data_IF_068336768501
#
_entry.id   IF_068336768501
#
_cell.length_a   1.000
_cell.length_b   1.000
_cell.length_c   1.000
_cell.angle_alpha   90.00
_cell.angle_beta   90.00
_cell.angle_gamma   90.00
#
_symmetry.space_group_name_H-M   'P 1'
#
loop_
_entity.id
_entity.type
_entity.pdbx_description
1 polymer ?
#
# COMPACT_ATOMS: atom_id res chain seq x y z
N UNK A 1 -8.44 9.72 -26.80
CA UNK A 1 -7.84 8.28 -25.57
C UNK A 1 -6.78 9.48 -25.00
N UNK A 2 -6.97 9.09 -23.54
CA UNK A 2 -5.42 10.55 -23.16
C UNK A 2 -4.26 9.89 -23.46
N UNK A 3 -3.40 10.19 -23.82
CA UNK A 3 -1.97 10.48 -23.65
C UNK A 3 -1.69 9.84 -22.37
N UNK A 4 -0.23 8.68 -22.18
CA UNK A 4 0.32 8.74 -20.88
C UNK A 4 1.08 10.12 -20.81
N UNK A 5 1.54 10.95 -21.47
CA UNK A 5 1.68 12.52 -20.76
C UNK A 5 0.28 12.77 -19.72
N UNK A 6 -0.67 12.24 -19.07
CA UNK A 6 -1.25 12.94 -18.36
C UNK A 6 -0.68 12.56 -16.91
N UNK A 7 -0.17 11.38 -16.33
CA UNK A 7 0.66 10.74 -15.50
C UNK A 7 2.02 11.58 -15.75
N UNK A 8 2.52 12.17 -16.33
CA UNK A 8 3.92 13.07 -16.20
C UNK A 8 3.98 14.25 -14.95
N UNK A 9 4.55 13.76 -13.99
CA UNK A 9 5.12 15.38 -12.82
C UNK A 9 4.07 15.34 -12.07
N UNK A 10 2.99 13.93 -12.25
CA UNK A 10 2.21 13.97 -10.28
C UNK A 10 3.22 12.98 -9.32
N UNK A 11 2.68 13.40 -8.38
CA UNK A 11 3.88 13.39 -7.22
C UNK A 11 2.81 12.96 -6.24
N UNK A 12 3.47 11.04 -5.49
CA UNK A 12 3.32 10.07 -4.57
C UNK A 12 3.48 10.38 -3.44
N UNK A 13 2.58 10.62 -2.39
CA UNK A 13 3.17 10.07 -1.17
C UNK A 13 3.28 7.74 -1.11
N UNK A 14 4.03 7.57 -0.25
CA UNK A 14 4.15 6.52 -0.34
C UNK A 14 4.28 5.90 1.03
N UNK A 15 3.40 5.47 1.99
CA UNK A 15 4.14 5.34 3.07
C UNK A 15 4.42 3.28 3.46
N UNK A 16 5.80 3.26 4.03
CA UNK A 16 6.62 2.19 3.78
C UNK A 16 7.08 1.72 2.72
N UNK A 17 7.83 2.83 2.18
CA UNK A 17 8.50 3.25 0.90
C UNK A 17 9.95 2.52 1.06
N UNK A 18 10.58 2.41 2.08
CA UNK A 18 11.99 1.35 1.90
C UNK A 18 12.16 0.25 1.88
N UNK A 19 10.75 -0.71 1.61
CA UNK A 19 11.21 -1.89 0.86
C UNK A 19 9.70 -2.44 0.62
N UNK A 20 9.95 -3.71 -0.45
CA UNK A 20 8.96 -4.49 -0.65
C UNK A 20 7.90 -4.05 -1.98
N UNK A 21 6.82 -4.09 -1.26
CA UNK A 21 5.35 -3.46 -2.28
C UNK A 21 5.68 -1.72 -2.48
N UNK A 22 6.03 -1.15 -1.22
CA UNK A 22 6.11 0.11 -1.41
C UNK A 22 7.30 0.26 -2.43
N UNK A 23 8.63 0.01 -2.24
CA UNK A 23 9.83 0.36 -3.09
C UNK A 23 9.77 -0.23 -4.06
N UNK A 24 9.31 -0.75 -4.72
CA UNK A 24 8.84 -1.63 -5.89
C UNK A 24 7.78 -0.58 -6.80
N UNK A 25 6.84 -0.24 -5.93
CA UNK A 25 5.67 0.71 -6.31
C UNK A 25 6.35 1.93 -6.82
N UNK A 26 7.68 2.57 -5.91
CA UNK A 26 7.86 3.58 -6.29
C UNK A 26 8.88 3.70 -7.24
N UNK A 27 9.63 2.76 -7.59
CA UNK A 27 10.53 2.41 -8.65
C UNK A 27 9.95 2.40 -9.86
N UNK A 28 8.33 1.63 -10.14
CA UNK A 28 8.06 1.76 -10.93
C UNK A 28 6.66 3.10 -11.54
N UNK A 29 6.49 3.76 -10.43
CA UNK A 29 5.73 5.15 -10.45
C UNK A 29 6.77 6.01 -11.41
N UNK A 30 8.19 6.38 -10.64
CA UNK A 30 8.98 7.00 -11.28
C UNK A 30 9.29 6.55 -12.47
N UNK A 31 9.56 5.46 -13.01
CA UNK A 31 9.67 5.22 -14.42
C UNK A 31 8.53 5.14 -15.42
N UNK A 32 7.03 5.49 -14.52
CA UNK A 32 5.97 6.25 -15.73
C UNK A 32 6.02 7.29 -15.21
N UNK A 33 7.09 8.45 -15.07
CA UNK A 33 6.63 10.03 -14.82
C UNK A 33 6.17 10.57 -13.60
N UNK A 34 6.36 9.72 -12.53
CA UNK A 34 5.69 10.84 -11.18
C UNK A 34 6.98 11.11 -10.46
N UNK A 35 7.32 11.83 -9.25
CA UNK A 35 7.84 11.79 -8.28
C UNK A 35 6.97 11.34 -7.23
N UNK A 36 8.02 10.58 -6.56
CA UNK A 36 7.30 9.36 -5.23
C UNK A 36 8.37 10.23 -4.11
N UNK A 37 7.72 10.39 -2.79
CA UNK A 37 7.97 10.74 -1.30
C UNK A 37 7.76 9.28 -0.70
N UNK A 38 9.00 9.11 -0.15
CA UNK A 38 8.64 7.50 0.43
C UNK A 38 8.82 8.21 2.21
N UNK A 39 7.86 7.78 3.05
CA UNK A 39 7.32 7.83 4.39
C UNK A 39 7.82 6.74 5.03
N UNK A 40 9.11 5.93 5.50
CA UNK A 40 9.06 4.91 6.31
C UNK A 40 10.10 5.30 7.80
N UNK A 41 9.61 4.18 8.80
CA UNK A 41 10.17 4.53 10.03
C UNK A 41 11.40 4.29 9.68
N UNK A 42 12.39 3.27 8.75
CA UNK A 42 13.02 2.98 8.37
C UNK A 42 14.39 3.55 7.62
N UNK A 43 14.57 4.67 8.50
CA UNK A 43 15.10 5.99 7.27
C UNK A 43 16.28 5.61 6.50
N UNK A 44 17.36 4.67 6.24
CA UNK A 44 18.18 4.12 6.10
C UNK A 44 17.37 3.38 4.67
N UNK A 45 16.99 2.38 5.01
CA UNK A 45 16.03 1.82 3.38
C UNK A 45 15.06 2.37 2.72
N UNK A 46 14.38 4.24 3.52
CA UNK A 46 14.24 4.61 2.27
C UNK A 46 14.74 5.47 1.75
N UNK A 47 15.88 5.96 2.44
CA UNK A 47 17.07 6.69 1.36
C UNK A 47 17.66 5.58 0.93
N UNK A 48 18.14 4.50 0.71
CA UNK A 48 18.59 3.42 -0.39
C UNK A 48 17.77 3.71 -1.28
N UNK A 49 16.31 3.46 -1.11
CA UNK A 49 15.28 3.16 -2.14
C UNK A 49 15.49 4.47 -2.91
N UNK A 50 15.42 5.72 -2.47
CA UNK A 50 15.10 7.02 -2.85
C UNK A 50 16.57 7.17 -3.73
N UNK A 51 17.85 6.60 -3.67
CA UNK A 51 19.03 6.99 -4.11
C UNK A 51 19.12 6.14 -5.25
N UNK A 52 18.27 4.95 -5.12
CA UNK A 52 18.29 4.02 -6.27
C UNK A 52 17.67 4.22 -7.43
N UNK A 53 16.26 4.74 -6.80
CA UNK A 53 15.63 5.85 -7.91
C UNK A 53 16.39 6.81 -8.94
N UNK A 54 17.11 7.76 -7.83
CA UNK A 54 17.66 8.81 -8.47
C UNK A 54 17.51 10.54 -8.28
N UNK A 55 18.39 10.93 -8.05
CA UNK A 55 17.56 12.35 -7.54
C UNK A 55 16.71 13.43 -8.89
N UNK A 56 16.07 13.74 -7.84
CA UNK A 56 14.67 14.59 -8.38
C UNK A 56 13.55 14.17 -8.68
N UNK A 57 13.63 13.17 -8.32
CA UNK A 57 12.16 11.91 -8.56
C UNK A 57 11.80 11.43 -7.61
N UNK A 58 12.83 10.79 -6.23
CA UNK A 58 12.42 10.65 -5.25
C UNK A 58 12.69 11.34 -4.30
N UNK A 59 11.86 11.52 -2.80
CA UNK A 59 12.29 11.97 -1.23
C UNK A 59 12.23 11.21 -0.50
N UNK A 60 12.73 11.05 0.22
CA UNK A 60 12.71 9.93 1.19
C UNK A 60 12.44 11.10 2.77
N UNK A 61 11.53 10.79 3.83
CA UNK A 61 11.37 11.41 5.13
C UNK A 61 11.04 9.63 6.24
N UNK A 62 12.20 10.33 7.23
CA UNK A 62 11.99 9.44 8.52
C UNK A 62 11.30 9.46 9.41
N UNK A 63 9.88 8.05 9.38
CA UNK A 63 9.29 8.93 10.47
C UNK A 63 8.26 7.84 10.81
N UNK A 64 7.54 7.27 11.87
CA UNK A 64 6.28 6.13 11.94
C UNK A 64 5.22 6.78 11.55
N UNK A 65 4.37 6.36 10.86
CA UNK A 65 2.96 6.70 10.32
C UNK A 65 2.03 6.85 11.47
N UNK A 66 2.15 6.52 12.79
CA UNK A 66 1.89 6.70 13.83
C UNK A 66 2.00 7.98 14.68
N UNK A 67 2.74 8.85 13.99
CA UNK A 67 2.77 9.97 14.68
C UNK A 67 2.57 10.97 13.19
N UNK A 68 1.36 12.02 13.93
CA UNK A 68 1.11 13.06 12.81
C UNK A 68 2.10 13.41 12.24
N UNK A 69 3.05 14.46 13.35
CA UNK A 69 4.18 15.04 12.77
C UNK A 69 5.12 14.75 12.26
N UNK A 70 5.43 13.29 11.99
CA UNK A 70 6.16 12.56 10.60
C UNK A 70 5.33 12.33 9.40
N UNK A 71 4.14 12.46 9.41
CA UNK A 71 3.00 13.05 8.71
C UNK A 71 3.04 13.87 8.06
N UNK A 72 2.39 15.02 8.14
CA UNK A 72 3.00 16.62 8.27
C UNK A 72 4.60 16.86 7.65
N UNK A 73 5.30 16.21 8.14
CA UNK A 73 6.80 16.83 7.78
C UNK A 73 7.24 15.84 6.66
N UNK A 74 6.53 15.06 6.12
CA UNK A 74 6.66 14.30 4.93
C UNK A 74 5.58 15.06 3.77
N UNK A 75 4.91 15.35 3.89
CA UNK A 75 3.96 16.44 2.82
C UNK A 75 4.24 17.57 2.90
N UNK A 76 4.60 18.39 4.35
CA UNK A 76 5.31 19.76 3.90
C UNK A 76 7.04 19.41 3.13
N UNK A 77 7.80 18.84 3.20
CA UNK A 77 8.68 18.35 2.49
C UNK A 77 8.99 18.31 0.64
N UNK A 78 7.52 17.35 0.31
CA UNK A 78 6.92 17.45 -0.79
C UNK A 78 6.22 18.58 -0.96
N UNK A 79 5.06 19.65 -0.67
CA UNK A 79 4.88 20.86 -0.84
C UNK A 79 6.13 21.79 -1.40
N UNK A 80 7.21 21.58 -0.18
CA UNK A 80 8.41 22.91 -0.59
C UNK A 80 9.17 22.51 -1.70
N UNK A 81 9.25 20.62 -2.00
CA UNK A 81 9.90 20.61 -3.39
C UNK A 81 9.31 20.55 -4.85
N UNK A 82 8.08 20.11 -4.82
CA UNK A 82 7.03 19.66 -5.76
C UNK A 82 5.53 20.88 -6.23
N UNK A 83 5.39 21.66 -4.74
CA UNK A 83 4.21 22.43 -5.21
C UNK A 83 2.82 21.35 -4.38
N UNK A 84 2.90 20.13 -3.82
CA UNK A 84 1.68 19.26 -3.17
C UNK A 84 1.57 17.93 -3.63
N UNK A 85 1.03 17.39 -3.41
CA UNK A 85 0.66 15.84 -3.40
C UNK A 85 -0.39 15.32 -4.36
N UNK A 86 -0.11 14.81 -5.14
CA UNK A 86 -1.77 14.26 -6.20
C UNK A 86 -2.39 13.19 -6.19
N UNK A 87 -1.25 11.74 -4.94
CA UNK A 87 -1.75 10.25 -5.15
C UNK A 87 -0.88 10.19 -3.94
N UNK A 88 -1.93 9.08 -3.02
CA UNK A 88 -1.39 8.28 -1.89
C UNK A 88 -1.32 7.17 -2.32
N UNK A 89 0.28 6.75 -1.35
CA UNK A 89 -0.35 4.78 -1.35
C UNK A 89 -0.09 4.65 -0.01
N UNK A 90 -1.29 3.98 0.89
CA UNK A 90 -1.10 3.67 2.07
C UNK A 90 -0.56 2.15 2.15
N UNK A 91 0.53 2.16 1.99
CA UNK A 91 1.28 0.59 2.42
C UNK A 91 1.77 0.66 3.59
N UNK A 92 2.00 0.84 4.74
CA UNK A 92 2.72 0.83 5.61
C UNK A 92 2.05 -0.22 6.50
N UNK A 93 2.25 -1.37 6.70
CA UNK A 93 1.78 -2.48 7.79
C UNK A 93 2.36 -3.13 8.55
N UNK A 94 1.70 -3.56 9.72
CA UNK A 94 2.38 -4.48 10.63
C UNK A 94 1.92 -5.73 10.82
N UNK A 95 1.74 -6.60 11.46
CA UNK A 95 1.28 -7.98 11.90
C UNK A 95 1.92 -8.53 12.85
N UNK A 96 0.80 -9.23 13.07
CA UNK A 96 1.04 -10.10 14.14
C UNK A 96 0.70 -11.61 14.22
N UNK A 97 1.32 -12.36 15.11
CA UNK A 97 1.46 -14.09 14.72
C UNK A 97 1.05 -14.71 16.02
N UNK A 98 0.03 -15.14 16.76
CA UNK A 98 -0.27 -15.77 17.57
C UNK A 98 -2.12 -16.64 17.70
N UNK A 99 -2.20 -17.75 18.18
CA UNK A 99 -3.61 -17.66 18.78
C UNK A 99 -4.21 -16.64 19.62
N UNK A 100 -5.74 -16.53 19.05
CA UNK A 100 -6.48 -15.69 19.74
C UNK A 100 -6.35 -15.48 21.17
N UNK A 101 -6.49 -16.39 22.02
CA UNK A 101 -6.39 -16.51 23.33
C UNK A 101 -5.02 -15.75 24.11
N UNK A 102 -4.06 -15.65 22.89
CA UNK A 102 -2.88 -15.19 23.19
C UNK A 102 -2.39 -14.16 23.15
N UNK A 103 -3.48 -13.45 22.28
CA UNK A 103 -3.27 -11.75 21.59
C UNK A 103 -3.71 -11.16 22.64
N UNK A 104 -2.65 -10.15 23.22
CA UNK A 104 -3.51 -9.10 24.33
C UNK A 104 -3.56 -7.92 23.37
N UNK A 105 -4.36 -7.18 24.42
CA UNK A 105 -4.72 -5.87 23.77
C UNK A 105 -3.90 -4.81 22.85
N UNK A 106 -2.68 -4.90 23.64
CA UNK A 106 -1.41 -3.85 23.34
C UNK A 106 -1.17 -4.69 22.07
N UNK A 107 -0.75 -5.77 21.91
CA UNK A 107 -0.93 -6.47 20.46
C UNK A 107 -1.74 -5.95 19.75
N UNK A 108 -2.66 -6.57 19.74
CA UNK A 108 -4.14 -5.73 18.66
C UNK A 108 -3.87 -4.01 18.34
N UNK A 109 -3.81 -3.18 19.49
CA UNK A 109 -3.60 -1.76 19.21
C UNK A 109 -2.31 -1.37 18.63
N UNK A 110 -1.16 -2.23 18.64
CA UNK A 110 -0.07 -2.13 18.04
C UNK A 110 -0.65 -2.56 16.55
N UNK A 111 -1.31 -3.10 16.22
CA UNK A 111 -1.50 -3.63 14.60
C UNK A 111 -2.46 -2.90 13.93
N UNK A 112 -3.70 -2.45 14.80
CA UNK A 112 -4.67 -1.25 14.33
C UNK A 112 -4.32 -0.20 14.33
N UNK A 113 -3.23 0.47 15.11
CA UNK A 113 -2.84 1.38 14.83
C UNK A 113 -1.84 1.61 13.38
N UNK A 114 -1.25 1.23 12.94
CA UNK A 114 -0.48 0.98 11.89
C UNK A 114 -1.35 0.61 10.70
N UNK A 115 -2.55 -0.52 10.91
CA UNK A 115 -2.63 -1.19 9.21
C UNK A 115 -4.07 -0.07 9.37
N UNK A 116 -5.06 0.56 10.34
CA UNK A 116 -5.74 1.11 10.03
C UNK A 116 -5.75 2.75 10.85
N UNK A 117 -5.82 3.03 11.99
CA UNK A 117 -5.76 4.42 12.36
C UNK A 117 -4.49 5.44 11.18
N UNK A 118 -3.11 4.84 11.09
CA UNK A 118 -2.32 5.60 10.44
C UNK A 118 -2.77 5.67 8.72
N UNK A 119 -3.02 4.89 8.48
CA UNK A 119 -4.35 4.95 6.84
C UNK A 119 -5.00 6.64 7.26
N UNK A 120 -5.98 6.34 7.95
CA UNK A 120 -7.00 7.51 8.18
C UNK A 120 -6.24 8.85 8.38
N UNK A 121 -5.63 8.73 9.52
CA UNK A 121 -4.63 10.18 9.61
C UNK A 121 -4.08 10.58 8.48
N UNK A 122 -3.33 9.64 7.82
CA UNK A 122 -2.47 10.41 6.47
C UNK A 122 -3.01 10.54 5.57
N UNK A 123 -4.11 9.85 5.22
CA UNK A 123 -5.40 10.50 4.38
C UNK A 123 -5.79 11.34 4.52
N UNK A 124 -6.66 11.52 5.46
CA UNK A 124 -6.53 13.05 6.09
C UNK A 124 -6.19 13.97 5.61
N UNK A 125 -5.05 14.09 6.30
CA UNK A 125 -3.94 14.78 5.90
C UNK A 125 -3.32 15.50 4.41
N UNK A 126 -3.25 14.47 3.81
CA UNK A 126 -3.40 13.98 2.30
C UNK A 126 -4.25 14.99 1.78
N UNK A 127 -5.79 14.54 1.77
CA UNK A 127 -6.68 15.13 0.98
C UNK A 127 -7.14 16.84 1.19
N UNK A 128 -6.29 16.92 2.54
CA UNK A 128 -6.61 18.64 2.48
C UNK A 128 -5.22 19.55 1.96
N UNK A 129 -4.49 18.59 0.96
CA UNK A 129 -3.70 18.94 0.08
C UNK A 129 -3.50 18.69 -1.40
N UNK A 130 -5.10 17.91 -1.64
CA UNK A 130 -5.52 16.93 -2.50
C UNK A 130 -6.43 18.09 -3.76
N UNK A 131 -6.16 18.28 -4.85
CA UNK A 131 -7.35 18.33 -6.08
C UNK A 131 -7.68 17.61 -6.79
N UNK A 132 -8.39 18.21 -7.16
CA UNK A 132 -9.57 17.37 -8.71
C UNK A 132 -8.44 16.44 -8.98
N UNK A 133 -8.95 14.76 -9.16
CA UNK A 133 -8.31 13.99 -10.01
C UNK A 133 -6.88 13.36 -9.48
N UNK A 134 -7.17 13.90 -8.26
CA UNK A 134 -6.43 12.79 -7.51
C UNK A 134 -6.51 11.53 -6.98
N UNK A 135 -5.84 10.63 -6.70
CA UNK A 135 -6.07 9.24 -6.20
C UNK A 135 -5.39 8.87 -4.40
N UNK A 136 -6.26 7.76 -4.44
CA UNK A 136 -5.39 7.31 -2.92
C UNK A 136 -5.94 5.47 -3.18
N UNK A 137 -4.89 5.02 -3.00
CA UNK A 137 -4.50 3.40 -2.59
C UNK A 137 -4.29 2.83 -1.34
N UNK A 138 -5.22 2.34 -0.78
CA UNK A 138 -5.57 1.57 0.27
C UNK A 138 -4.23 0.24 0.30
N UNK A 139 -3.24 -0.32 0.69
CA UNK A 139 -3.21 -1.40 0.38
C UNK A 139 -3.49 -2.66 2.25
N UNK A 140 -4.63 -3.34 1.15
CA UNK A 140 -5.27 -4.41 1.64
C UNK A 140 -4.58 -5.52 2.10
N UNK A 141 -4.98 -6.45 1.61
CA UNK A 141 -4.58 -7.98 1.90
C UNK A 141 -6.08 -8.86 1.20
N UNK A 142 -5.56 -9.94 0.71
CA UNK A 142 -6.08 -11.20 0.92
C UNK A 142 -7.02 -11.61 1.79
N UNK A 143 -6.26 -10.99 3.32
CA UNK A 143 -7.12 -11.58 4.20
C UNK A 143 -7.64 -10.61 5.17
N UNK A 144 -8.12 -9.49 4.41
CA UNK A 144 -9.10 -8.55 4.37
C UNK A 144 -10.27 -9.53 3.83
N UNK A 145 -10.12 -10.03 3.01
CA UNK A 145 -11.68 -10.76 2.25
C UNK A 145 -11.85 -12.22 2.96
N UNK A 146 -10.61 -12.79 3.33
CA UNK A 146 -10.98 -14.32 4.00
C UNK A 146 -10.22 -14.34 5.49
N UNK A 147 -9.99 -15.13 6.11
CA UNK A 147 -9.48 -14.93 7.66
C UNK A 147 -8.71 -16.22 7.41
N UNK A 148 -7.55 -16.28 8.64
CA UNK A 148 -6.49 -16.95 8.63
C UNK A 148 -6.25 -17.27 9.88
N UNK A 149 -5.92 -18.72 10.31
CA UNK A 149 -5.87 -18.53 12.48
C UNK A 149 -4.33 -18.05 12.12
N UNK A 150 -4.41 -17.68 13.67
CA UNK A 150 -3.52 -16.54 13.86
C UNK A 150 -3.11 -15.63 13.50
N UNK A 151 -4.05 -15.11 12.66
CA UNK A 151 -3.91 -13.83 12.07
C UNK A 151 -4.85 -12.41 12.62
N UNK A 152 -5.60 -12.89 13.86
CA UNK A 152 -6.39 -12.50 14.10
C UNK A 152 -6.15 -10.22 13.93
N UNK A 153 -5.89 -9.58 14.50
CA UNK A 153 -5.27 -8.60 14.68
C UNK A 153 -5.15 -8.17 13.10
N UNK A 154 -4.63 -8.82 12.06
CA UNK A 154 -3.84 -8.63 10.96
C UNK A 154 -5.46 -8.27 9.53
N UNK A 155 -5.81 -9.96 10.05
CA UNK A 155 -7.28 -9.98 9.15
C UNK A 155 -8.48 -8.74 9.29
N UNK A 156 -8.60 -8.37 10.75
CA UNK A 156 -9.82 -7.18 11.02
C UNK A 156 -9.47 -6.24 10.61
N UNK A 157 -7.82 -5.76 10.74
CA UNK A 157 -7.45 -4.48 10.52
C UNK A 157 -7.65 -4.14 9.00
N UNK A 158 -6.66 -5.55 7.83
CA UNK A 158 -7.52 -5.60 6.53
C UNK A 158 -8.52 -5.23 5.88
N UNK A 159 -9.57 -5.88 6.77
CA UNK A 159 -11.10 -6.01 6.51
C UNK A 159 -11.68 -4.91 6.60
N UNK A 160 -11.35 -3.91 8.11
CA UNK A 160 -11.63 -2.66 8.52
C UNK A 160 -11.31 -1.74 7.14
N UNK A 161 -9.40 -1.84 6.62
CA UNK A 161 -9.33 -1.24 5.57
C UNK A 161 -9.87 -0.88 4.58
N UNK A 162 -10.71 -1.90 4.03
CA UNK A 162 -11.73 -2.20 2.90
C UNK A 162 -12.85 -1.87 3.06
N UNK A 163 -13.69 -1.77 4.31
CA UNK A 163 -14.74 -0.80 4.53
C UNK A 163 -14.47 0.78 4.94
N UNK A 164 -13.28 1.43 5.56
CA UNK A 164 -12.61 2.31 5.05
C UNK A 164 -12.49 2.89 4.24
N UNK A 165 -12.22 2.11 3.15
CA UNK A 165 -11.66 2.94 1.72
C UNK A 165 -13.26 3.03 0.65
N UNK A 166 -14.27 2.23 1.13
CA UNK A 166 -15.70 2.63 0.78
C UNK A 166 -16.22 4.02 1.26
N UNK A 167 -15.73 3.98 2.04
CA UNK A 167 -16.35 5.42 3.21
C UNK A 167 -15.42 6.60 2.67
N UNK A 168 -14.45 6.40 2.62
CA UNK A 168 -13.21 7.44 1.85
C UNK A 168 -13.75 7.73 0.31
N UNK A 169 -14.23 6.66 -0.39
CA UNK A 169 -14.37 7.02 -1.99
C UNK A 169 -15.61 7.94 -2.08
N UNK A 170 -16.79 7.44 -1.15
CA UNK A 170 -18.13 8.19 -1.04
C UNK A 170 -18.11 9.72 -0.41
N UNK A 171 -17.05 9.90 0.40
CA UNK A 171 -17.21 11.07 0.88
C UNK A 171 -16.41 12.27 0.21
N UNK A 172 -15.37 11.55 -0.72
CA UNK A 172 -14.29 12.58 -1.42
C UNK A 172 -14.63 12.64 -3.21
N UNK A 173 -15.31 11.49 -3.49
CA UNK A 173 -16.22 11.86 -4.69
C UNK A 173 -16.28 13.28 -4.97
N UNK A 174 -16.82 13.91 -4.04
CA UNK A 174 -17.13 15.37 -4.35
C UNK A 174 -16.33 16.28 -4.68
N UNK A 175 -15.11 15.99 -4.28
CA UNK A 175 -13.55 17.22 -4.37
C UNK A 175 -12.64 15.93 -5.57
N UNK A 176 -13.43 15.51 -6.31
CA UNK A 176 -12.67 14.61 -7.50
C UNK A 176 -11.77 13.60 -6.81
N UNK A 177 -11.50 13.67 -5.96
CA UNK A 177 -10.75 12.30 -5.11
C UNK A 177 -11.43 10.85 -5.05
N UNK A 178 -10.21 9.70 -6.03
CA UNK A 178 -10.77 8.31 -6.13
C UNK A 178 -10.21 7.73 -5.20
N UNK A 179 -10.54 7.00 -4.04
CA UNK A 179 -10.00 6.30 -3.09
C UNK A 179 -10.42 4.91 -3.77
N UNK A 180 -9.37 3.94 -3.72
CA UNK A 180 -9.60 1.87 -3.96
C UNK A 180 -8.52 1.33 -3.26
N UNK A 181 -8.72 0.36 -2.51
CA UNK A 181 -7.76 -0.75 -2.13
C UNK A 181 -7.56 -1.42 -3.30
N UNK A 182 -6.39 -2.27 -2.81
CA UNK A 182 -5.45 -3.28 -3.36
C UNK A 182 -5.29 -4.70 -2.32
N UNK A 183 -5.79 -5.50 -2.80
CA UNK A 183 -5.71 -6.81 -1.71
C UNK A 183 -4.80 -7.79 -2.40
N UNK A 184 -3.51 -7.98 -1.92
CA UNK A 184 -2.53 -8.56 -2.55
C UNK A 184 -3.13 -9.54 -2.20
N UNK A 185 -2.74 -11.06 -3.05
CA UNK A 185 -2.57 -12.92 -2.07
C UNK A 185 -1.40 -12.75 -1.46
N UNK A 186 -0.32 -14.45 -1.20
CA UNK A 186 1.04 -14.67 -1.08
C UNK A 186 1.59 -13.66 -1.62
N UNK A 187 2.52 -12.78 -1.16
CA UNK A 187 3.70 -12.56 -2.17
C UNK A 187 4.81 -12.89 -1.70
N UNK A 188 6.02 -13.27 -3.03
CA UNK A 188 7.12 -13.79 -2.62
C UNK A 188 8.45 -12.30 -2.47
N UNK A 189 8.05 -11.89 -1.43
CA UNK A 189 9.10 -10.93 -1.09
C UNK A 189 10.63 -11.12 -0.76
N UNK A 190 11.82 -10.52 -0.09
CA UNK A 190 13.02 -10.66 0.08
C UNK A 190 12.81 -11.95 1.23
N UNK A 191 12.32 -11.21 2.48
CA UNK A 191 12.05 -12.31 3.51
C UNK A 191 12.14 -13.91 3.14
N UNK A 192 10.43 -13.60 2.17
CA UNK A 192 10.33 -14.92 2.26
C UNK A 192 11.14 -15.44 1.65
N UNK A 193 12.04 -14.98 0.44
CA UNK A 193 12.58 -15.68 -0.48
C UNK A 193 13.97 -16.36 0.30
N UNK A 194 14.45 -15.62 0.99
CA UNK A 194 15.55 -15.94 2.00
C UNK A 194 15.29 -16.88 2.73
N UNK A 195 14.33 -17.15 3.34
CA UNK A 195 13.09 -18.11 4.21
C UNK A 195 13.10 -19.37 3.71
N UNK A 196 13.31 -19.28 2.26
CA UNK A 196 12.58 -20.78 1.16
C UNK A 196 13.61 -21.15 0.97
N UNK A 197 15.00 -20.00 0.27
CA UNK A 197 15.98 -20.28 0.15
C UNK A 197 17.11 -21.41 1.08
N UNK A 198 16.69 -20.76 2.76
CA UNK A 198 17.30 -21.44 3.65
C UNK A 198 16.35 -23.05 3.84
N UNK A 199 15.51 -23.35 3.12
CA UNK A 199 14.97 -24.48 3.72
C UNK A 199 13.61 -24.50 5.02
N UNK A 200 13.64 -23.18 5.47
CA UNK A 200 12.87 -22.50 6.39
C UNK A 200 11.17 -22.38 5.96
N UNK A 201 11.11 -22.23 5.29
CA UNK A 201 9.28 -21.91 4.04
C UNK A 201 8.89 -22.95 3.04
N UNK A 202 7.98 -23.50 3.82
CA UNK A 202 7.32 -24.54 2.46
C UNK A 202 6.36 -23.72 1.92
N UNK A 203 6.73 -23.19 0.57
CA UNK A 203 5.28 -22.50 -0.18
C UNK A 203 4.29 -23.32 -0.81
N UNK A 204 4.35 -24.70 -0.55
CA UNK A 204 3.66 -25.81 -1.22
C UNK A 204 2.03 -25.71 -0.63
N UNK A 205 1.87 -25.16 0.18
CA UNK A 205 0.56 -25.06 0.60
C UNK A 205 -0.23 -23.87 0.18
N UNK A 206 0.73 -22.93 0.00
CA UNK A 206 0.19 -21.58 -0.70
C UNK A 206 0.07 -21.93 -2.24
N UNK A 207 1.03 -22.75 -2.64
CA UNK A 207 0.82 -22.91 -4.33
C UNK A 207 -0.50 -23.96 -4.99
N UNK A 208 -0.50 -24.99 -3.81
CA UNK A 208 -2.05 -25.59 -3.97
C UNK A 208 -3.30 -25.03 -4.07
N UNK A 209 -3.13 -24.12 -2.93
CA UNK A 209 -4.76 -23.47 -2.57
C UNK A 209 -4.60 -21.94 -3.47
N UNK A 210 -3.78 -21.52 -4.19
CA UNK A 210 -3.65 -20.48 -4.96
C UNK A 210 -3.75 -21.26 -7.11
N UNK A 211 -5.15 -20.77 -7.16
CA UNK A 211 -5.47 -21.08 -9.02
C UNK A 211 -4.17 -21.38 -9.45
N UNK A 212 -3.63 -20.24 -9.77
CA UNK A 212 -2.12 -19.65 -10.46
C UNK A 212 -0.77 -20.60 -10.19
N UNK A 213 -1.18 -21.49 -9.25
CA UNK A 213 0.11 -22.69 -9.03
C UNK A 213 1.52 -21.64 -8.29
N UNK A 214 1.27 -20.27 -8.05
CA UNK A 214 2.22 -19.93 -7.47
C UNK A 214 2.19 -18.78 -6.34
N UNK A 215 3.09 -17.99 -5.39
CA UNK A 215 2.70 -16.37 -4.69
C UNK A 215 3.45 -15.71 -6.22
N UNK A 216 2.74 -14.63 -5.64
CA UNK A 216 2.36 -13.28 -6.58
C UNK A 216 3.80 -12.96 -6.50
N UNK A 217 4.07 -11.53 -6.91
CA UNK A 217 5.33 -10.87 -6.55
C UNK A 217 4.77 -9.34 -6.53
N UNK A 218 5.93 -8.59 -5.92
CA UNK A 218 6.10 -7.36 -5.59
C UNK A 218 5.49 -6.58 -6.88
N UNK A 219 6.15 -6.77 -7.89
CA UNK A 219 6.18 -6.07 -9.35
C UNK A 219 4.46 -6.46 -10.09
N UNK A 220 3.85 -7.56 -9.30
CA UNK A 220 2.42 -8.07 -9.91
C UNK A 220 1.66 -6.40 -9.18
N UNK A 221 1.94 -6.49 -7.80
CA UNK A 221 1.15 -5.75 -7.04
C UNK A 221 1.21 -4.21 -7.05
N UNK A 222 2.17 -4.19 -7.32
CA UNK A 222 2.70 -2.69 -7.83
C UNK A 222 2.30 -1.70 -9.48
N UNK A 223 2.06 -3.02 -9.97
CA UNK A 223 1.42 -3.00 -11.47
C UNK A 223 -0.06 -2.47 -11.39
N UNK A 224 -0.72 -3.10 -10.35
CA UNK A 224 -2.44 -3.05 -9.99
C UNK A 224 -2.28 -1.87 -9.04
N UNK A 225 -1.55 -1.15 -8.09
CA UNK A 225 -1.10 0.53 -7.74
C UNK A 225 -1.56 1.50 -8.60
N UNK A 226 -0.51 1.00 -9.53
CA UNK A 226 -0.06 2.00 -10.96
C UNK A 226 -0.94 2.32 -11.41
N UNK A 227 -1.93 1.57 -12.24
CA UNK A 227 -3.26 1.62 -12.66
C UNK A 227 -4.67 1.91 -11.77
N UNK A 228 -4.54 1.53 -10.46
CA UNK A 228 -5.42 2.77 -9.48
C UNK A 228 -5.03 3.89 -9.66
N UNK A 229 -3.94 4.30 -9.66
CA UNK A 229 -3.43 5.82 -9.13
C UNK A 229 -4.06 6.27 -10.88
N UNK A 230 -3.95 5.83 -12.04
CA UNK A 230 -3.68 6.26 -13.05
C UNK A 230 -4.92 6.54 -13.57
N UNK A 231 -5.23 8.43 -13.17
CA UNK A 231 -6.64 9.22 -14.12
C UNK A 231 -7.00 8.76 -15.52
N UNK A 232 -5.96 8.36 -16.17
CA UNK A 232 -6.54 7.56 -17.71
C UNK A 232 -7.09 6.66 -17.28
N UNK A 233 -6.50 5.73 -16.88
CA UNK A 233 -7.01 4.16 -16.55
C UNK A 233 -8.09 3.94 -15.72
N UNK A 234 -8.25 4.53 -14.89
CA UNK A 234 -9.17 4.27 -13.60
C UNK A 234 -9.97 5.46 -13.50
N UNK A 235 -10.41 6.07 -14.74
CA UNK A 235 -10.82 7.84 -14.40
C UNK A 235 -12.67 7.30 -13.63
N UNK A 236 -13.12 6.15 -13.48
CA UNK A 236 -14.40 5.83 -13.12
C UNK A 236 -14.62 4.79 -12.43
N UNK A 237 -13.34 4.30 -11.59
CA UNK A 237 -13.04 3.41 -10.73
C UNK A 237 -12.85 3.86 -9.54
N UNK A 238 -13.73 3.82 -8.48
CA UNK A 238 -13.71 4.37 -6.91
C UNK A 238 -14.53 3.37 -5.95
N UNK A 239 -13.98 3.05 -4.87
CA UNK A 239 -14.51 2.17 -3.53
C UNK A 239 -14.27 0.78 -4.09
N UNK A 240 -13.57 0.55 -5.14
CA UNK A 240 -13.28 -0.90 -5.13
C UNK A 240 -11.96 -1.63 -4.49
N UNK A 241 -11.82 -2.78 -4.29
CA UNK A 241 -11.01 -3.68 -4.01
C UNK A 241 -10.76 -4.51 -5.31
N UNK A 242 -9.44 -4.02 -5.52
CA UNK A 242 -8.87 -5.05 -6.66
C UNK A 242 -8.04 -5.91 -6.17
N UNK A 243 -8.29 -7.02 -6.22
CA UNK A 243 -7.38 -8.27 -6.13
C UNK A 243 -6.50 -8.86 -7.05
N UNK A 244 -4.81 -8.44 -6.59
CA UNK A 244 -3.87 -9.34 -7.45
C UNK A 244 -3.69 -10.87 -6.61
N UNK A 245 -4.56 -11.77 -6.55
CA UNK A 245 -4.33 -12.68 -5.40
C UNK A 245 -3.67 -14.03 -5.95
N UNK A 246 -4.07 -14.15 -7.52
CA UNK A 246 -4.04 -15.60 -8.14
C UNK A 246 -5.06 -15.99 -8.19
N UNK A 247 -6.46 -15.90 -7.58
CA UNK A 247 -7.58 -16.33 -8.25
C UNK A 247 -8.04 -17.39 -6.53
N UNK A 248 -6.93 -16.92 -5.05
CA UNK A 248 -6.91 -17.07 -4.28
C UNK A 248 -8.60 -16.93 -3.68
N UNK A 249 -8.86 -16.02 -3.82
CA UNK A 249 -10.36 -15.52 -3.13
C UNK A 249 -11.46 -15.93 -4.05
N UNK A 250 -11.31 -16.23 -5.40
CA UNK A 250 -12.36 -16.98 -6.08
C UNK A 250 -12.81 -18.69 -6.41
N UNK A 251 -10.93 -19.23 -5.64
CA UNK A 251 -11.45 -20.74 -5.46
C UNK A 251 -11.87 -20.94 -4.40
N UNK A 252 -13.12 -21.54 -4.65
CA UNK A 252 -14.18 -22.37 -3.31
C UNK A 252 -13.97 -23.57 -2.88
N UNK A 253 -12.98 -24.30 -3.69
CA UNK A 253 -12.60 -25.76 -3.21
C UNK A 253 -11.62 -25.97 -2.23
N UNK A 254 -11.58 -27.16 -1.79
CA UNK A 254 -10.29 -27.34 -0.30
C UNK A 254 -9.86 -28.37 -1.01
#
# INVERSE_FOLDING_TARGET
MPTAQQAAGRRALITGGGAGIGAVTAQLLVSRGWRVALLDRDGDAAERTAADIGAGSALWHEGDVTDVHAIDGALEKMAAAWGGIDDLVNNAGAWDHAPLLDLTLDRWRRVLDVNLLAPIAVSNAAVRRMGPGSAIVNVSSVLGQVSAPTRGPYCVSKSALISLTKMQAIEWAERGIRVNAIAPGYIMNEPTRALAAAGSFDASAIHRRTPMGRMGTEAEVAEGIAFLLDPARASYVTGHTLEVNGGWTAYGFV
#
